data_IF_361546874761
#
_entry.id   IF_361546874761
#
_cell.length_a   1.000
_cell.length_b   1.000
_cell.length_c   1.000
_cell.angle_alpha   90.00
_cell.angle_beta   90.00
_cell.angle_gamma   90.00
#
_symmetry.space_group_name_H-M   'P 1'
#
loop_
_entity.id
_entity.type
_entity.pdbx_description
1 polymer ?
#
# COMPACT_ATOMS: atom_id res chain seq x y z
N UNK A 1 20.60 17.19 -36.12
CA UNK A 1 21.38 16.34 -35.99
C UNK A 1 21.10 15.49 -34.56
N UNK A 2 20.43 14.59 -34.60
CA UNK A 2 19.79 14.05 -33.31
C UNK A 2 20.62 13.10 -32.61
N UNK A 3 21.54 13.34 -31.63
CA UNK A 3 22.07 12.13 -30.96
C UNK A 3 21.48 10.97 -30.26
N UNK A 4 21.61 9.93 -30.76
CA UNK A 4 21.16 8.89 -30.09
C UNK A 4 21.57 8.16 -29.03
N UNK A 5 21.75 8.24 -27.53
CA UNK A 5 22.14 8.02 -26.48
C UNK A 5 21.60 6.42 -26.57
N UNK A 6 22.86 5.16 -27.39
CA UNK A 6 22.18 3.87 -26.90
C UNK A 6 23.08 3.68 -25.29
N UNK A 7 22.00 2.86 -24.84
CA UNK A 7 22.70 2.80 -23.44
C UNK A 7 23.21 0.90 -23.86
N UNK A 8 23.96 0.86 -23.66
CA UNK A 8 24.39 -1.07 -24.38
C UNK A 8 24.06 -1.50 -22.41
N UNK A 9 23.38 -2.24 -22.74
CA UNK A 9 23.00 -3.36 -21.85
C UNK A 9 24.32 -4.31 -21.87
N UNK A 10 24.92 -4.36 -20.42
CA UNK A 10 26.02 -5.06 -20.05
C UNK A 10 25.33 -6.76 -19.42
N UNK A 11 25.73 -7.26 -20.18
CA UNK A 11 25.77 -8.66 -19.72
C UNK A 11 26.24 -8.74 -18.23
N UNK A 12 25.90 -9.66 -17.48
CA UNK A 12 26.59 -9.99 -16.44
C UNK A 12 26.42 -11.75 -16.22
N UNK A 13 27.76 -12.03 -15.96
CA UNK A 13 28.26 -13.49 -16.06
C UNK A 13 27.52 -14.31 -15.03
N UNK A 14 27.03 -15.16 -15.17
CA UNK A 14 26.07 -15.88 -13.94
C UNK A 14 27.65 -17.16 -13.21
N UNK A 15 27.43 -16.35 -12.05
CA UNK A 15 28.37 -17.67 -11.32
C UNK A 15 27.45 -18.23 -11.25
N UNK A 16 28.04 -19.70 -11.20
CA UNK A 16 27.32 -21.09 -11.07
C UNK A 16 27.74 -21.02 -9.99
N UNK A 17 27.72 -20.84 -8.74
CA UNK A 17 28.71 -21.29 -7.37
C UNK A 17 27.64 -22.67 -7.08
N UNK A 18 28.35 -23.96 -7.52
CA UNK A 18 28.06 -25.15 -6.78
C UNK A 18 28.57 -25.60 -5.43
N UNK A 19 26.96 -25.50 -4.78
CA UNK A 19 26.84 -25.53 -3.37
C UNK A 19 26.74 -27.01 -2.93
N UNK A 20 27.89 -27.82 -2.23
CA UNK A 20 27.66 -28.87 -1.95
C UNK A 20 26.82 -29.12 -0.85
N UNK A 21 25.99 -30.07 -0.64
CA UNK A 21 24.93 -30.27 0.22
C UNK A 21 25.59 -30.57 1.36
N UNK A 22 24.69 -29.84 2.75
CA UNK A 22 25.50 -30.47 3.91
C UNK A 22 25.22 -31.62 4.60
N UNK A 23 26.11 -32.33 5.11
CA UNK A 23 26.23 -33.72 5.81
C UNK A 23 24.58 -33.50 6.63
N UNK A 24 23.97 -34.81 6.54
CA UNK A 24 23.22 -34.99 7.43
C UNK A 24 23.05 -35.59 8.77
N UNK A 25 22.33 -34.83 9.60
CA UNK A 25 22.78 -34.86 11.38
C UNK A 25 21.66 -35.69 11.83
N UNK A 26 21.37 -37.24 12.34
CA UNK A 26 20.39 -37.79 12.41
C UNK A 26 19.85 -36.95 13.57
N UNK A 27 18.77 -36.14 14.09
CA UNK A 27 17.99 -35.71 14.89
C UNK A 27 17.80 -36.58 15.97
N UNK A 28 18.33 -36.65 16.88
CA UNK A 28 17.62 -36.95 18.35
C UNK A 28 16.87 -36.33 19.19
N UNK A 29 15.66 -37.40 18.75
CA UNK A 29 14.35 -37.07 19.65
C UNK A 29 14.53 -37.28 21.19
N UNK A 30 14.35 -36.40 22.14
CA UNK A 30 14.04 -36.07 23.28
C UNK A 30 12.79 -37.17 23.68
N UNK A 31 13.22 -37.75 24.98
CA UNK A 31 12.22 -38.52 25.26
C UNK A 31 11.60 -37.64 26.64
N UNK A 32 10.15 -37.32 26.28
CA UNK A 32 9.48 -36.86 27.24
C UNK A 32 8.68 -37.62 28.08
N UNK A 33 9.03 -37.55 29.79
CA UNK A 33 8.85 -38.48 30.53
C UNK A 33 6.79 -38.13 30.83
N UNK A 34 6.19 -39.22 30.77
CA UNK A 34 4.31 -39.42 30.93
C UNK A 34 4.38 -38.68 32.40
N UNK A 35 4.28 -37.15 32.76
CA UNK A 35 3.43 -37.20 34.33
C UNK A 35 2.09 -37.09 34.45
N UNK A 36 1.70 -37.98 35.26
CA UNK A 36 0.18 -38.29 36.31
C UNK A 36 -0.82 -37.13 35.71
N UNK A 37 -1.89 -37.53 35.64
CA UNK A 37 -2.74 -36.96 35.71
C UNK A 37 -3.77 -36.71 36.97
N UNK A 38 -3.58 -35.88 37.38
CA UNK A 38 -4.32 -35.66 39.01
C UNK A 38 -5.73 -35.13 38.84
N UNK A 39 -6.80 -36.06 38.90
CA UNK A 39 -8.22 -35.54 38.56
C UNK A 39 -8.60 -34.63 39.78
N UNK A 40 -9.01 -33.59 39.39
CA UNK A 40 -9.76 -33.17 40.15
C UNK A 40 -11.56 -32.77 39.69
N UNK A 41 -12.08 -32.90 41.05
CA UNK A 41 -13.55 -33.57 40.45
C UNK A 41 -14.47 -32.20 39.73
N UNK A 42 -15.69 -32.60 39.26
CA UNK A 42 -16.18 -31.65 38.72
C UNK A 42 -16.69 -30.42 39.07
N UNK A 43 -16.73 -29.34 39.08
CA UNK A 43 -17.51 -27.99 39.75
C UNK A 43 -18.77 -27.91 38.86
N UNK A 44 -19.82 -27.88 39.37
CA UNK A 44 -21.17 -27.83 38.71
C UNK A 44 -21.80 -26.37 38.89
N UNK A 45 -20.74 -25.52 37.80
CA UNK A 45 -21.13 -24.13 37.09
C UNK A 45 -21.58 -24.69 35.61
N UNK A 46 -23.22 -24.04 35.76
CA UNK A 46 -23.66 -24.30 34.89
C UNK A 46 -22.94 -23.99 33.06
N UNK A 47 -22.92 -24.29 32.12
CA UNK A 47 -22.27 -23.68 31.42
C UNK A 47 -23.25 -22.53 30.83
N UNK A 48 -23.05 -21.34 30.92
CA UNK A 48 -23.52 -20.03 30.04
C UNK A 48 -22.94 -20.33 28.96
N UNK A 49 -23.82 -21.03 28.04
CA UNK A 49 -23.67 -21.10 26.74
C UNK A 49 -23.69 -19.22 26.38
N UNK A 50 -22.59 -18.70 26.33
CA UNK A 50 -22.25 -17.81 25.40
C UNK A 50 -22.74 -18.05 24.13
N UNK A 51 -23.54 -17.83 23.57
CA UNK A 51 -23.77 -18.19 22.23
C UNK A 51 -22.62 -16.76 21.84
N UNK A 52 -21.70 -17.24 21.20
CA UNK A 52 -20.40 -16.64 20.41
C UNK A 52 -21.29 -16.16 19.15
N UNK A 53 -21.82 -14.64 19.12
CA UNK A 53 -22.32 -13.92 18.62
C UNK A 53 -21.47 -14.09 17.24
N UNK A 54 -22.28 -14.54 16.12
CA UNK A 54 -22.32 -14.47 14.67
C UNK A 54 -21.07 -13.81 14.49
N UNK A 55 -19.66 -13.87 14.39
CA UNK A 55 -18.62 -13.09 13.75
C UNK A 55 -19.17 -12.39 12.80
N UNK A 56 -19.79 -10.93 12.43
CA UNK A 56 -19.95 -10.66 11.18
C UNK A 56 -18.40 -10.47 10.67
N UNK A 57 -18.61 -11.31 9.61
CA UNK A 57 -17.48 -10.97 9.09
C UNK A 57 -18.04 -10.11 8.04
N UNK A 58 -17.22 -8.98 8.52
CA UNK A 58 -17.25 -7.75 7.34
C UNK A 58 -17.10 -8.33 6.14
N UNK A 59 -17.42 -8.09 4.74
CA UNK A 59 -17.20 -8.20 3.59
C UNK A 59 -16.27 -6.77 3.32
N UNK A 60 -15.33 -6.27 4.08
CA UNK A 60 -14.62 -5.12 3.83
C UNK A 60 -13.85 -5.37 2.53
N UNK A 61 -13.26 -5.48 2.02
CA UNK A 61 -12.31 -5.26 0.93
C UNK A 61 -11.21 -4.47 1.20
N UNK A 62 -11.46 -3.57 2.41
CA UNK A 62 -10.09 -3.05 2.49
C UNK A 62 -8.97 -3.80 3.63
N UNK A 63 -7.44 -3.79 3.61
CA UNK A 63 -6.59 -4.95 3.62
C UNK A 63 -6.41 -6.16 3.02
N UNK A 64 -7.72 -6.39 2.01
CA UNK A 64 -7.16 -8.11 1.40
C UNK A 64 -5.78 -7.41 0.26
N UNK A 65 -4.98 -8.46 0.03
CA UNK A 65 -4.18 -8.93 -0.28
C UNK A 65 -4.36 -10.02 -1.57
N UNK A 66 -4.56 -9.03 -2.95
CA UNK A 66 -4.71 -9.81 -3.96
C UNK A 66 -3.50 -9.65 -5.25
N UNK A 67 -3.46 -10.24 -6.14
CA UNK A 67 -2.63 -9.99 -7.20
C UNK A 67 -2.80 -9.43 -8.57
N UNK A 68 -2.51 -8.62 -9.06
CA UNK A 68 -2.75 -7.95 -10.07
C UNK A 68 -1.71 -8.64 -11.09
N UNK A 69 -2.48 -9.64 -12.11
CA UNK A 69 -2.22 -10.02 -13.41
C UNK A 69 -1.36 -9.49 -14.26
N UNK A 70 -0.49 -10.20 -15.05
CA UNK A 70 0.45 -9.49 -16.15
C UNK A 70 -0.53 -8.95 -17.32
N UNK A 71 0.08 -7.87 -17.98
CA UNK A 71 -0.94 -6.66 -18.52
C UNK A 71 -1.95 -7.57 -19.79
N UNK A 72 -1.14 -8.88 -20.23
CA UNK A 72 -2.00 -9.34 -21.07
C UNK A 72 -3.07 -10.61 -20.92
N UNK A 73 -3.37 -10.16 -19.81
CA UNK A 73 -4.19 -11.29 -18.75
C UNK A 73 -5.24 -10.42 -18.64
N UNK A 74 -4.95 -9.76 -18.68
CA UNK A 74 -6.46 -8.27 -18.47
C UNK A 74 -6.82 -8.14 -19.28
N UNK A 75 -8.40 -8.80 -19.72
CA UNK A 75 -9.52 -8.06 -20.43
C UNK A 75 -9.12 -6.72 -21.31
N UNK A 76 -8.99 -6.06 -22.35
CA UNK A 76 -8.55 -4.49 -22.88
C UNK A 76 -9.41 -3.61 -22.06
N UNK A 77 -10.93 -4.04 -21.79
CA UNK A 77 -11.49 -2.94 -21.28
C UNK A 77 -11.74 -2.90 -19.32
N UNK A 78 -10.72 -3.78 -19.13
CA UNK A 78 -10.46 -3.59 -17.63
C UNK A 78 -9.27 -3.08 -17.27
N UNK A 79 -8.43 -3.20 -18.33
CA UNK A 79 -6.79 -2.57 -18.03
C UNK A 79 -6.29 -1.35 -17.68
N UNK A 80 -6.12 -1.61 -16.41
CA UNK A 80 -5.63 0.34 -15.52
C UNK A 80 -4.69 1.05 -16.43
N UNK A 81 -4.32 0.65 -17.30
CA UNK A 81 -3.02 1.20 -17.96
C UNK A 81 -2.33 1.89 -17.37
N UNK A 82 -1.82 0.72 -16.10
CA UNK A 82 -0.59 1.42 -15.40
C UNK A 82 0.62 1.30 -16.21
N UNK A 83 1.92 1.77 -15.66
CA UNK A 83 3.31 1.51 -16.16
C UNK A 83 3.66 0.16 -17.04
N UNK A 84 4.46 -0.65 -17.58
CA UNK A 84 4.87 -1.65 -17.97
C UNK A 84 5.28 -2.95 -16.42
N UNK A 85 5.96 -2.06 -15.52
CA UNK A 85 6.91 -2.35 -14.39
C UNK A 85 5.74 -2.43 -13.27
N UNK A 86 4.77 -2.24 -13.44
CA UNK A 86 3.65 -2.12 -12.34
C UNK A 86 2.49 -3.24 -11.94
N UNK A 87 2.52 -4.39 -13.43
CA UNK A 87 1.75 -5.87 -13.56
C UNK A 87 2.46 -6.68 -12.68
N UNK A 88 1.99 -8.03 -12.37
CA UNK A 88 2.52 -9.49 -11.76
C UNK A 88 2.99 -9.14 -10.65
N UNK A 89 2.24 -8.07 -9.83
CA UNK A 89 2.70 -8.11 -8.22
C UNK A 89 1.52 -8.31 -7.54
N UNK A 90 1.61 -8.61 -6.50
CA UNK A 90 0.55 -8.64 -5.27
C UNK A 90 0.28 -7.07 -4.89
N UNK A 91 -0.57 -7.06 -4.50
CA UNK A 91 -1.24 -5.98 -3.83
C UNK A 91 -2.53 -5.88 -3.17
N UNK A 92 -2.56 -4.83 -1.92
CA UNK A 92 -3.27 -4.40 -0.98
C UNK A 92 -4.32 -3.28 -1.59
N UNK A 93 -5.55 -3.82 -1.41
CA UNK A 93 -6.68 -3.21 -1.41
C UNK A 93 -7.09 -2.24 -0.05
N UNK A 94 -7.23 -0.65 -0.35
CA UNK A 94 -7.01 0.20 0.53
C UNK A 94 -9.04 0.81 0.63
N UNK A 95 -9.64 0.93 -0.43
CA UNK A 95 -10.76 1.19 -0.05
C UNK A 95 -11.49 -0.04 0.26
N UNK A 96 -13.10 0.09 1.22
CA UNK A 96 -13.72 -0.67 1.67
C UNK A 96 -14.72 -1.42 1.21
N UNK A 97 -15.06 -0.58 0.09
CA UNK A 97 -15.90 -0.83 -0.82
C UNK A 97 -15.24 -0.99 -2.38
N UNK A 98 -16.29 -0.82 -3.46
CA UNK A 98 -15.70 -0.80 -4.60
C UNK A 98 -16.33 0.62 -5.24
N UNK A 99 -15.82 1.23 -5.86
CA UNK A 99 -16.81 2.39 -6.72
C UNK A 99 -18.07 2.27 -7.44
N UNK A 100 -19.05 2.27 -8.04
CA UNK A 100 -20.37 2.22 -8.85
C UNK A 100 -19.74 1.82 -9.94
N UNK A 101 -18.49 2.13 -10.43
CA UNK A 101 -17.93 1.81 -12.02
C UNK A 101 -16.92 0.03 -11.66
N UNK A 102 -17.31 -0.61 -10.12
CA UNK A 102 -16.29 -1.38 -9.77
C UNK A 102 -14.84 -1.18 -9.50
N UNK A 103 -14.67 0.04 -9.44
CA UNK A 103 -13.11 0.41 -9.08
C UNK A 103 -12.68 0.33 -7.55
N UNK A 104 -11.56 -0.23 -7.02
CA UNK A 104 -10.77 0.00 -5.96
C UNK A 104 -9.62 0.76 -6.08
N UNK A 105 -9.54 1.50 -4.89
CA UNK A 105 -8.09 1.80 -4.69
C UNK A 105 -6.86 0.65 -4.34
N UNK A 106 -5.25 0.69 -4.50
CA UNK A 106 -4.63 0.02 -4.39
C UNK A 106 -3.33 0.42 -3.42
N UNK A 107 -2.52 -0.30 -2.87
CA UNK A 107 -1.08 0.01 -3.09
C UNK A 107 0.09 -1.03 -3.43
N UNK A 108 0.53 -0.62 -4.51
CA UNK A 108 1.31 -2.16 -4.80
C UNK A 108 2.63 -3.26 -3.43
N UNK A 109 2.69 -4.21 -3.48
CA UNK A 109 3.74 -4.80 -3.08
C UNK A 109 4.76 -4.88 -3.45
N UNK A 110 6.12 -4.57 -3.20
CA UNK A 110 7.27 -5.64 -3.73
C UNK A 110 7.61 -6.42 -3.05
N UNK A 111 8.50 -7.40 -2.98
CA UNK A 111 9.49 -8.25 -2.17
C UNK A 111 11.30 -7.98 -2.82
N UNK A 112 11.23 -6.85 -3.39
CA UNK A 112 12.53 -6.18 -4.01
C UNK A 112 13.71 -7.40 -4.08
N UNK A 113 13.23 -8.46 -4.80
CA UNK A 113 13.91 -9.93 -5.06
C UNK A 113 14.07 -10.38 -3.71
N UNK A 114 13.46 -10.32 -2.64
CA UNK A 114 13.52 -10.96 -1.38
C UNK A 114 14.47 -10.51 -0.54
N UNK A 115 15.03 -9.66 -0.68
CA UNK A 115 16.15 -8.68 -0.42
C UNK A 115 15.77 -7.58 0.73
N UNK A 116 16.06 -7.34 1.89
CA UNK A 116 16.04 -5.93 2.74
C UNK A 116 15.95 -4.98 1.80
N UNK A 117 15.44 -3.78 2.16
CA UNK A 117 15.21 -2.33 1.65
C UNK A 117 16.64 -2.00 1.05
N UNK A 118 17.63 -2.19 2.47
CA UNK A 118 18.91 -1.89 2.53
C UNK A 118 19.94 -1.98 1.52
N UNK A 119 19.59 -3.71 1.31
CA UNK A 119 20.58 -4.13 0.17
C UNK A 119 19.82 -4.04 -1.45
N UNK A 120 18.58 -3.70 -1.42
CA UNK A 120 17.82 -3.33 -2.62
C UNK A 120 18.08 -2.20 -3.14
N UNK A 121 18.01 -0.93 -2.37
CA UNK A 121 18.43 0.46 -3.36
C UNK A 121 19.78 0.82 -2.53
N UNK A 122 20.47 2.11 -2.85
CA UNK A 122 21.55 2.56 -2.28
C UNK A 122 20.77 3.40 -1.14
N UNK A 123 21.68 3.75 -0.37
CA UNK A 123 21.18 3.91 0.93
C UNK A 123 20.41 5.58 1.14
N UNK A 124 19.18 5.84 0.40
CA UNK A 124 19.06 6.54 0.65
C UNK A 124 17.19 7.32 1.58
N UNK A 125 17.87 7.21 2.61
CA UNK A 125 16.57 7.36 3.48
C UNK A 125 15.17 7.79 3.19
N UNK A 126 15.34 8.73 2.14
CA UNK A 126 13.69 9.37 1.80
C UNK A 126 13.29 8.17 0.96
N UNK A 127 14.17 7.93 0.03
CA UNK A 127 13.48 6.23 -0.70
C UNK A 127 12.76 6.09 0.10
N UNK A 128 13.49 5.26 0.97
CA UNK A 128 13.20 4.01 1.83
C UNK A 128 11.77 4.42 2.64
N UNK A 129 11.49 5.54 3.12
CA UNK A 129 9.86 6.08 3.82
C UNK A 129 9.20 5.43 2.87
N UNK A 130 9.00 5.55 2.02
CA UNK A 130 8.10 5.03 1.17
C UNK A 130 7.42 3.86 0.83
N UNK A 131 8.27 2.75 1.59
CA UNK A 131 8.20 1.71 1.92
C UNK A 131 7.48 1.23 3.02
N UNK A 132 6.88 0.82 3.69
CA UNK A 132 6.00 0.00 4.99
C UNK A 132 6.49 -1.91 5.45
N UNK A 133 7.33 -2.20 5.75
CA UNK A 133 7.84 -3.78 6.09
C UNK A 133 6.28 -4.57 6.14
N UNK A 134 6.07 -5.30 5.89
CA UNK A 134 5.21 -6.49 5.74
C UNK A 134 6.16 -7.09 6.50
N UNK A 135 5.48 -7.62 7.77
CA UNK A 135 6.37 -8.75 8.92
C UNK A 135 6.49 -10.24 7.75
N UNK A 136 7.75 -10.47 7.73
CA UNK A 136 9.43 -10.57 8.20
C UNK A 136 9.71 -9.90 7.94
N UNK A 137 9.61 -9.23 7.10
CA UNK A 137 10.10 -7.72 6.29
C UNK A 137 10.27 -7.16 7.53
N UNK A 138 12.16 -6.32 7.69
CA UNK A 138 12.39 -4.94 8.36
C UNK A 138 12.50 -3.82 7.61
N UNK A 139 11.91 -2.40 8.52
CA UNK A 139 13.19 -1.44 8.00
C UNK A 139 14.11 -0.80 8.74
N UNK A 140 15.52 -0.48 8.36
CA UNK A 140 16.78 -0.38 9.09
C UNK A 140 16.32 1.03 10.17
N UNK A 141 15.07 2.10 9.78
CA UNK A 141 15.50 3.10 10.37
C UNK A 141 13.76 3.22 11.28
N UNK A 142 13.03 2.29 11.40
CA UNK A 142 11.50 2.12 11.78
C UNK A 142 11.34 1.05 12.23
N UNK A 143 12.30 -0.14 13.00
CA UNK A 143 11.93 -1.33 13.24
C UNK A 143 10.57 -1.80 13.64
N UNK A 144 9.72 -0.55 14.25
CA UNK A 144 8.44 -1.09 14.92
C UNK A 144 7.60 -0.84 13.97
N UNK A 145 7.35 -0.52 12.82
CA UNK A 145 6.70 -0.11 11.65
C UNK A 145 5.82 -1.03 10.74
N UNK A 146 6.28 -2.60 11.55
CA UNK A 146 5.73 -3.51 11.03
C UNK A 146 4.53 -3.40 10.49
N UNK A 147 3.99 -4.08 9.38
CA UNK A 147 2.63 -4.61 8.78
C UNK A 147 2.53 -6.11 9.47
N UNK A 148 1.27 -6.61 10.12
CA UNK A 148 1.19 -8.00 10.67
C UNK A 148 -0.15 -8.28 10.25
N UNK A 149 -0.06 -9.64 9.52
CA UNK A 149 -1.28 -10.54 9.68
C UNK A 149 -1.89 -10.74 10.75
N UNK A 150 -2.97 -11.25 10.91
CA UNK A 150 -3.53 -12.07 12.03
C UNK A 150 -3.31 -12.96 12.07
N UNK A 151 -2.80 -13.85 13.71
CA UNK A 151 -2.31 -14.87 13.92
C UNK A 151 -2.36 -16.48 13.08
N UNK A 152 -3.56 -16.13 12.75
CA UNK A 152 -4.25 -17.51 11.72
C UNK A 152 -3.90 -17.24 10.23
N UNK A 153 -3.40 -16.56 9.98
CA UNK A 153 -2.65 -16.03 8.67
C UNK A 153 -1.32 -15.86 8.05
N UNK A 154 -1.23 -17.01 7.26
CA UNK A 154 -0.05 -17.59 6.55
C UNK A 154 0.71 -16.25 5.93
N UNK A 155 2.19 -16.02 6.52
CA UNK A 155 2.96 -14.94 6.06
C UNK A 155 2.76 -14.58 4.47
N UNK A 156 3.56 -13.51 4.09
CA UNK A 156 4.25 -13.70 2.60
C UNK A 156 5.22 -14.27 2.34
N UNK A 157 5.76 -15.38 1.18
CA UNK A 157 6.72 -16.19 0.97
C UNK A 157 8.06 -15.49 0.67
N UNK A 158 7.85 -14.19 0.75
CA UNK A 158 8.89 -13.42 0.71
C UNK A 158 8.98 -11.89 1.22
N UNK A 159 10.15 -11.70 2.40
CA UNK A 159 10.02 -10.29 2.77
C UNK A 159 9.66 -9.42 1.74
N UNK A 160 8.50 -8.60 2.18
CA UNK A 160 7.37 -7.48 1.22
C UNK A 160 7.41 -6.51 1.87
N UNK A 161 7.35 -5.59 1.09
CA UNK A 161 7.42 -3.60 1.39
C UNK A 161 5.96 -3.62 0.86
N UNK A 162 5.03 -2.41 1.20
CA UNK A 162 4.11 -1.74 0.57
C UNK A 162 4.56 -0.80 -0.01
N UNK A 163 4.38 -0.10 -1.14
CA UNK A 163 4.98 0.85 -1.61
C UNK A 163 3.42 2.30 -1.13
N UNK A 164 3.94 2.68 -0.41
CA UNK A 164 2.87 3.72 0.06
C UNK A 164 3.27 5.53 -0.87
N UNK A 165 3.83 5.47 -1.54
CA UNK A 165 4.29 6.79 -2.45
C UNK A 165 2.92 6.59 -3.31
N UNK A 166 2.31 5.98 -3.75
CA UNK A 166 1.86 5.38 -4.82
C UNK A 166 0.57 4.63 -4.66
N UNK A 167 -0.75 5.52 -4.78
CA UNK A 167 -2.13 4.58 -4.91
C UNK A 167 -2.72 4.86 -6.16
N UNK A 168 -3.18 3.59 -6.81
CA UNK A 168 -3.68 2.93 -7.98
C UNK A 168 -5.16 2.81 -8.39
N UNK A 169 -5.95 3.56 -8.83
CA UNK A 169 -7.21 2.87 -9.35
C UNK A 169 -7.14 1.76 -10.07
N UNK A 170 -8.12 0.66 -9.71
CA UNK A 170 -8.64 -0.66 -10.35
C UNK A 170 -9.75 -1.41 -10.66
N UNK A 171 -9.74 -1.76 -11.55
CA UNK A 171 -10.76 -2.47 -11.36
C UNK A 171 -10.97 -3.71 -10.48
N UNK A 172 -11.87 -4.66 -9.57
CA UNK A 172 -11.80 -5.46 -8.53
C UNK A 172 -12.07 -6.59 -9.34
N UNK A 173 -12.65 -6.75 -11.04
CA UNK A 173 -12.26 -7.76 -11.27
C UNK A 173 -11.21 -8.02 -12.31
N UNK A 174 -10.48 -7.33 -12.61
CA UNK A 174 -8.96 -7.57 -12.26
C UNK A 174 -7.96 -8.00 -12.00
N UNK A 175 -8.39 -7.87 -10.58
CA UNK A 175 -8.03 -8.99 -9.65
C UNK A 175 -7.87 -10.25 -9.34
N UNK A 176 -6.94 -10.88 -8.87
CA UNK A 176 -7.04 -12.51 -8.41
C UNK A 176 -6.26 -12.09 -7.31
N UNK A 177 -7.23 -13.81 -6.90
CA UNK A 177 -6.77 -14.21 -5.42
C UNK A 177 -5.19 -14.41 -5.98
N UNK A 178 -4.44 -14.28 -4.24
CA UNK A 178 -3.04 -13.70 -4.48
C UNK A 178 -2.58 -15.39 -4.06
N UNK A 179 -3.62 -16.47 -3.49
CA UNK A 179 -3.25 -17.81 -3.34
C UNK A 179 -4.57 -18.47 -3.77
N UNK A 180 -3.89 -19.64 -4.18
CA UNK A 180 -5.54 -20.69 -4.99
C UNK A 180 -5.75 -21.36 -3.85
N UNK A 181 -5.07 -21.07 -2.33
CA UNK A 181 -5.61 -21.57 -1.25
C UNK A 181 -7.04 -21.34 -0.47
N UNK A 182 -7.63 -21.25 0.37
CA UNK A 182 -8.71 -21.06 0.78
C UNK A 182 -8.29 -19.48 1.76
N UNK A 183 -8.72 -19.19 1.65
CA UNK A 183 -8.83 -17.03 1.79
C UNK A 183 -7.83 -16.79 1.33
N UNK A 184 -8.04 -15.47 0.96
CA UNK A 184 -6.81 -14.56 0.58
C UNK A 184 -6.48 -13.65 1.82
N UNK A 185 -4.78 -13.60 2.03
CA UNK A 185 -4.46 -12.96 3.51
C UNK A 185 -5.16 -11.79 3.41
N UNK A 186 -5.72 -11.15 4.81
CA UNK A 186 -6.22 -9.86 5.07
C UNK A 186 -5.01 -9.25 5.98
N UNK A 187 -4.98 -8.16 5.50
CA UNK A 187 -4.01 -7.56 7.02
C UNK A 187 -4.64 -7.36 8.21
N UNK A 188 -4.01 -7.03 9.62
CA UNK A 188 -4.49 -7.39 10.58
C UNK A 188 -5.10 -5.50 10.96
N UNK A 189 -6.35 -5.15 11.52
CA UNK A 189 -7.06 -4.33 11.56
C UNK A 189 -6.11 -2.85 12.15
N UNK A 190 -4.78 -3.23 12.89
CA UNK A 190 -4.10 -2.26 13.64
C UNK A 190 -3.38 -1.57 12.44
N UNK A 191 -2.44 -2.84 11.53
CA UNK A 191 -1.44 -2.42 10.60
C UNK A 191 -2.19 -1.84 9.20
N UNK A 192 -3.64 -2.17 9.13
CA UNK A 192 -4.16 -1.70 8.69
C UNK A 192 -4.45 0.11 8.58
N UNK A 193 -5.25 0.54 10.00
CA UNK A 193 -4.83 1.99 10.37
C UNK A 193 -3.91 2.65 10.21
N UNK A 194 -2.68 1.87 10.58
CA UNK A 194 -1.16 2.31 10.86
C UNK A 194 -1.12 2.50 9.18
N UNK A 195 -1.27 1.78 7.78
CA UNK A 195 -0.91 1.77 6.80
C UNK A 195 -1.81 2.77 5.94
N UNK A 196 -2.81 3.23 6.60
CA UNK A 196 -3.73 3.90 5.98
C UNK A 196 -3.25 5.50 6.58
N UNK A 197 -2.63 5.74 7.40
CA UNK A 197 -2.16 6.68 8.37
C UNK A 197 -1.44 7.22 7.78
N UNK A 198 -0.11 6.25 7.01
CA UNK A 198 1.38 6.44 6.59
C UNK A 198 1.18 6.93 5.10
N UNK A 199 0.30 6.28 4.80
CA UNK A 199 0.15 6.66 3.04
C UNK A 199 -1.51 8.33 3.04
N UNK A 200 -1.49 8.59 3.87
CA UNK A 200 -2.24 9.51 4.24
C UNK A 200 -4.03 9.48 3.23
N UNK A 201 -4.19 8.03 3.36
CA UNK A 201 -5.20 7.24 2.29
C UNK A 201 -6.44 8.03 3.21
N UNK A 202 -7.44 8.27 2.19
CA UNK A 202 -8.65 8.72 2.21
C UNK A 202 -9.65 7.91 1.35
N UNK A 203 -10.55 7.25 2.03
CA UNK A 203 -10.83 6.24 1.34
C UNK A 203 -12.86 7.24 0.57
N UNK A 204 -12.54 7.47 -0.43
CA UNK A 204 -13.46 8.39 -1.17
C UNK A 204 -14.71 7.69 -1.68
N UNK A 205 -14.64 6.54 -1.74
CA UNK A 205 -15.88 5.77 -2.06
C UNK A 205 -16.62 5.16 -0.58
N UNK A 206 -16.24 5.05 0.75
CA UNK A 206 -17.10 4.86 2.09
C UNK A 206 -17.97 6.50 2.01
N UNK A 207 -19.40 5.49 2.00
CA UNK A 207 -19.89 6.99 2.38
C UNK A 207 -20.14 7.72 3.94
N UNK A 208 -19.49 6.60 4.66
CA UNK A 208 -19.40 7.67 6.07
C UNK A 208 -18.16 8.84 5.76
N UNK A 209 -17.04 8.64 4.94
CA UNK A 209 -16.42 9.34 4.86
C UNK A 209 -17.03 10.64 4.39
N UNK A 210 -17.41 10.69 3.32
CA UNK A 210 -17.86 11.81 2.43
C UNK A 210 -19.00 12.70 3.19
N UNK A 211 -19.92 12.22 4.68
CA UNK A 211 -20.60 13.15 5.58
C UNK A 211 -19.74 13.37 6.47
N UNK A 212 -18.20 13.04 6.42
CA UNK A 212 -17.82 13.36 7.44
C UNK A 212 -16.88 14.46 7.31
N UNK A 213 -16.45 14.32 6.09
CA UNK A 213 -16.26 15.93 5.26
C UNK A 213 -16.86 16.89 4.91
N UNK A 214 -18.03 16.40 4.36
CA UNK A 214 -19.70 17.36 4.60
C UNK A 214 -19.71 18.37 5.78
N UNK A 215 -19.67 17.44 7.12
CA UNK A 215 -19.84 18.02 8.20
C UNK A 215 -18.58 19.01 8.74
N UNK A 216 -16.95 18.59 8.54
CA UNK A 216 -16.36 19.64 8.88
C UNK A 216 -16.42 20.84 8.41
N UNK A 217 -17.07 20.92 6.93
CA UNK A 217 -16.78 22.64 6.21
C UNK A 217 -18.35 23.49 7.06
N UNK A 218 -19.28 22.38 7.45
CA UNK A 218 -20.01 23.22 7.89
C UNK A 218 -19.51 24.16 9.47
N UNK A 219 -18.86 23.27 10.30
CA UNK A 219 -18.50 24.02 11.80
C UNK A 219 -17.39 25.09 11.07
N UNK A 220 -16.67 24.87 10.09
CA UNK A 220 -15.64 25.95 9.91
C UNK A 220 -16.04 27.41 9.06
N UNK A 221 -17.55 27.27 9.05
CA UNK A 221 -18.00 28.92 8.01
C UNK A 221 -19.09 29.36 9.40
N UNK A 222 -19.32 28.56 10.34
CA UNK A 222 -20.40 29.36 11.71
C UNK A 222 -19.26 29.61 12.51
N UNK A 223 -18.17 29.46 12.65
CA UNK A 223 -16.82 30.79 13.56
C UNK A 223 -17.32 32.28 12.80
N UNK A 224 -18.03 32.67 13.36
CA UNK A 224 -18.19 34.18 13.30
C UNK A 224 -17.15 34.66 13.11
N UNK A 225 -16.61 35.53 11.88
CA UNK A 225 -15.78 36.65 11.30
C UNK A 225 -15.46 37.67 12.89
N UNK A 226 -14.67 37.90 13.61
CA UNK A 226 -14.28 39.02 14.64
C UNK A 226 -15.06 40.36 13.49
N UNK A 227 -15.98 41.17 13.89
CA UNK A 227 -16.77 41.95 13.13
C UNK A 227 -15.11 42.98 13.34
N UNK A 228 -14.42 43.41 12.41
CA UNK A 228 -12.88 44.00 12.44
C UNK A 228 -13.89 45.12 11.66
N UNK A 229 -14.50 46.51 12.40
CA UNK A 229 -15.24 47.54 11.78
C UNK A 229 -13.86 48.07 11.05
N UNK A 230 -13.79 48.50 9.89
CA UNK A 230 -13.55 49.74 9.51
C UNK A 230 -12.14 49.58 8.57
N UNK A 231 -12.12 48.95 7.14
CA UNK A 231 -11.03 49.18 6.04
C UNK A 231 -11.80 48.72 5.41
N UNK A 232 -12.32 49.71 4.33
CA UNK A 232 -13.39 50.11 2.80
C UNK A 232 -11.91 49.84 1.45
N UNK A 233 -11.62 48.78 1.11
CA UNK A 233 -10.99 48.71 0.43
C UNK A 233 -12.05 47.45 -0.56
N UNK A 234 -13.01 48.20 -1.47
CA UNK A 234 -13.51 47.31 -3.07
C UNK A 234 -12.24 46.51 -3.51
N UNK A 235 -12.29 45.36 -3.93
CA UNK A 235 -13.42 44.98 -5.34
C UNK A 235 -13.48 43.08 -5.40
N UNK A 236 -13.98 42.80 -6.63
CA UNK A 236 -14.93 41.63 -6.85
C UNK A 236 -13.55 40.94 -7.06
N UNK A 237 -13.82 39.70 -6.97
CA UNK A 237 -13.99 38.72 -7.69
C UNK A 237 -14.27 37.38 -7.59
N UNK A 238 -14.69 36.71 -7.85
CA UNK A 238 -15.05 35.06 -7.58
C UNK A 238 -14.14 34.01 -8.69
N UNK A 239 -13.97 32.86 -8.32
CA UNK A 239 -13.63 31.63 -8.99
C UNK A 239 -12.02 31.42 -9.33
N UNK A 240 -11.91 30.55 -9.38
CA UNK A 240 -10.90 29.58 -9.82
C UNK A 240 -9.68 29.55 -8.37
N UNK A 241 -9.84 28.30 -8.21
CA UNK A 241 -8.84 27.51 -6.94
C UNK A 241 -7.97 26.35 -8.52
N UNK A 242 -7.09 27.76 -9.43
CA UNK A 242 -6.00 27.51 -9.90
C UNK A 242 -4.66 27.05 -8.95
N UNK A 243 -4.23 25.86 -9.09
CA UNK A 243 -3.07 25.70 -8.06
C UNK A 243 -1.89 26.49 -8.32
N UNK A 244 -1.44 27.69 -7.37
CA UNK A 244 -0.58 28.49 -7.58
C UNK A 244 0.59 27.90 -8.03
N UNK A 245 0.60 27.85 -9.58
CA UNK A 245 2.02 28.01 -10.00
C UNK A 245 2.67 29.07 -9.63
N UNK A 246 3.94 29.35 -8.82
CA UNK A 246 4.20 30.74 -8.01
C UNK A 246 4.95 31.44 -9.59
N UNK A 247 4.59 32.70 -9.71
CA UNK A 247 5.12 33.68 -10.57
C UNK A 247 6.69 33.16 -11.30
N UNK A 248 7.41 32.98 -10.09
CA UNK A 248 8.64 32.49 -10.82
C UNK A 248 8.83 31.32 -11.36
N UNK A 249 7.71 30.16 -10.77
CA UNK A 249 7.20 29.03 -12.08
C UNK A 249 7.48 29.05 -13.03
N UNK A 250 6.16 30.21 -13.77
CA UNK A 250 5.60 30.68 -14.98
C UNK A 250 7.05 31.00 -15.81
N UNK A 251 7.60 31.88 -15.09
CA UNK A 251 8.72 32.39 -15.67
C UNK A 251 10.20 31.65 -16.12
N UNK A 252 10.23 30.85 -15.35
CA UNK A 252 11.03 29.69 -15.44
C UNK A 252 10.82 28.55 -16.85
N UNK A 253 9.08 28.81 -17.04
CA UNK A 253 8.69 27.67 -18.02
C UNK A 253 8.78 28.48 -18.97
N UNK A 254 8.45 29.66 -19.36
CA UNK A 254 8.77 30.72 -20.62
C UNK A 254 9.94 30.45 -21.12
N UNK A 255 10.89 30.52 -20.14
CA UNK A 255 12.59 30.97 -20.19
C UNK A 255 12.74 29.45 -20.93
N UNK A 256 12.60 28.34 -20.80
CA UNK A 256 12.97 26.91 -20.79
C UNK A 256 11.96 26.70 -22.53
N UNK A 257 10.86 27.12 -22.39
CA UNK A 257 10.37 27.51 -24.31
C UNK A 257 11.33 28.06 -25.11
N UNK A 258 11.26 29.45 -24.83
CA UNK A 258 12.19 30.31 -25.73
C UNK A 258 13.95 29.02 -25.79
N UNK A 259 14.38 29.50 -24.78
CA UNK A 259 15.63 28.57 -25.10
C UNK A 259 15.52 27.13 -25.99
N UNK A 260 14.46 26.09 -25.96
CA UNK A 260 13.84 25.00 -26.49
C UNK A 260 13.83 25.24 -28.01
N UNK A 261 13.09 26.71 -28.54
CA UNK A 261 12.60 27.10 -29.75
C UNK A 261 13.99 28.01 -30.05
N UNK A 262 15.41 28.50 -29.82
CA UNK A 262 16.20 29.05 -30.64
C UNK A 262 16.80 27.64 -30.85
N UNK A 263 17.39 26.72 -30.08
CA UNK A 263 17.99 25.39 -30.25
C UNK A 263 17.49 24.50 -31.08
N UNK A 264 15.96 24.90 -31.97
CA UNK A 264 15.64 24.35 -32.66
C UNK A 264 15.41 24.78 -33.84
N UNK A 265 15.76 26.20 -34.03
CA UNK A 265 15.92 26.98 -35.03
C UNK A 265 17.05 26.84 -35.43
N UNK A 266 18.41 27.45 -34.91
CA UNK A 266 19.65 27.21 -35.13
C UNK A 266 20.28 26.21 -35.41
#
# INVERSE_FOLDING_TARGET
>A
MTCVVVINSASFPRLASSISPPPFIPELQPQIPCLSRTTMPPSNRKPRVQLSRPRQISNSLSGQIMWLPSRHRIPADLDPNLEEGAYHHPVIIMSRVPSPEGLVEILMITSMGARGIAQAHTPDWNHWLNYAPIKPATHPAMPDTQLCFPDNCPPLAKNSYVNIRQCYCVHLQALRPYRQSVGDPVLGRASLRSLKEASKFVDLYDPNTSKRLKKSRRNDISGSLPEVEGLVVEDKDAMQTVRHISLVGLLLLVLFAVVYLYLRVA
#
